data_IF_824458542114
#
_entry.id   IF_824458542114
#
_cell.length_a   1.000
_cell.length_b   1.000
_cell.length_c   1.000
_cell.angle_alpha   90.00
_cell.angle_beta   90.00
_cell.angle_gamma   90.00
#
_symmetry.space_group_name_H-M   'P 1'
#
loop_
_entity.id
_entity.type
_entity.pdbx_description
1 polymer ?
#
# COMPACT_ATOMS: atom_id res chain seq x y z
N UNK A 1 -13.28 -3.00 -11.38
CA UNK A 1 -11.69 -3.18 -10.85
C UNK A 1 -12.10 -4.42 -10.49
N UNK A 2 -11.14 -5.74 -10.58
CA UNK A 2 -10.92 -6.83 -9.66
C UNK A 2 -10.56 -6.45 -8.44
N UNK A 3 -10.94 -7.47 -6.75
CA UNK A 3 -10.18 -7.28 -5.85
C UNK A 3 -10.23 -8.27 -5.14
N UNK A 4 -9.57 -8.07 -5.08
CA UNK A 4 -9.77 -10.02 -4.30
C UNK A 4 -9.20 -9.69 -2.39
N UNK A 5 -10.00 -10.03 -1.77
CA UNK A 5 -10.45 -9.53 -0.22
C UNK A 5 -10.24 -10.93 0.44
N UNK A 6 -8.56 -10.58 1.62
CA UNK A 6 -8.64 -11.63 2.97
C UNK A 6 -8.96 -10.90 4.09
N UNK A 7 -9.74 -11.80 5.08
CA UNK A 7 -9.76 -10.92 6.41
C UNK A 7 -8.10 -11.10 6.52
N UNK A 8 -7.68 -11.95 6.63
CA UNK A 8 -6.12 -12.06 7.22
C UNK A 8 -5.18 -12.79 6.12
N UNK A 9 -3.61 -11.96 5.83
CA UNK A 9 -2.94 -12.81 4.83
C UNK A 9 -1.43 -12.64 5.71
N UNK A 10 -0.22 -12.94 4.89
CA UNK A 10 0.99 -12.94 5.22
C UNK A 10 1.36 -11.52 5.11
N UNK A 11 0.99 -11.05 3.61
CA UNK A 11 1.05 -9.67 2.92
C UNK A 11 0.38 -9.27 1.69
N UNK A 12 0.14 -8.22 1.47
CA UNK A 12 -0.59 -8.23 0.16
C UNK A 12 0.47 -8.47 -0.98
N UNK A 13 1.57 -7.26 -0.83
CA UNK A 13 2.64 -7.76 -1.58
C UNK A 13 3.32 -9.29 -1.94
N UNK A 14 3.45 -9.61 -0.57
CA UNK A 14 3.94 -11.27 -1.12
C UNK A 14 2.67 -12.18 -1.58
N UNK A 15 1.81 -12.06 -1.51
CA UNK A 15 0.68 -12.91 -2.39
C UNK A 15 0.70 -12.45 -4.06
N UNK A 16 0.60 -11.16 -3.80
CA UNK A 16 0.68 -10.75 -5.43
C UNK A 16 2.33 -11.09 -6.23
N UNK A 17 2.98 -10.93 -5.65
CA UNK A 17 4.80 -11.72 -5.93
C UNK A 17 4.40 -12.71 -6.29
N UNK A 18 4.32 -13.89 -5.57
CA UNK A 18 3.94 -15.14 -5.39
C UNK A 18 2.95 -15.51 -6.14
N UNK A 19 1.47 -14.93 -6.58
CA UNK A 19 0.64 -15.40 -7.66
C UNK A 19 0.31 -14.77 -9.22
N UNK A 20 1.63 -14.09 -9.56
CA UNK A 20 1.33 -13.03 -10.07
C UNK A 20 0.78 -12.99 -11.49
N UNK A 21 1.20 -14.69 -12.14
CA UNK A 21 1.16 -14.63 -13.14
C UNK A 21 -0.48 -15.90 -13.68
N UNK A 22 -1.41 -15.80 -12.30
CA UNK A 22 -2.48 -16.30 -12.02
C UNK A 22 -3.41 -14.88 -11.78
N UNK A 23 -2.91 -14.07 -11.66
CA UNK A 23 -3.96 -12.49 -11.33
C UNK A 23 -4.27 -12.15 -13.04
N UNK A 24 -5.44 -11.60 -13.09
CA UNK A 24 -6.32 -10.87 -13.98
C UNK A 24 -5.90 -9.29 -13.54
N UNK A 25 -5.28 -8.72 -14.29
CA UNK A 25 -4.71 -7.54 -13.81
C UNK A 25 -5.60 -6.60 -14.92
N UNK A 26 -6.16 -5.17 -14.58
CA UNK A 26 -5.47 -4.56 -13.40
C UNK A 26 -6.30 -5.25 -11.99
N UNK A 27 -5.72 -5.39 -11.00
CA UNK A 27 -6.42 -6.14 -9.28
C UNK A 27 -5.75 -5.22 -8.53
N UNK A 28 -6.70 -5.12 -7.44
CA UNK A 28 -6.12 -4.68 -6.20
C UNK A 28 -6.89 -5.82 -5.31
N UNK A 29 -5.21 -6.16 -4.41
CA UNK A 29 -5.45 -7.36 -3.30
C UNK A 29 -5.38 -6.55 -2.12
N UNK A 30 -6.65 -7.00 -1.48
CA UNK A 30 -7.38 -5.93 -0.11
C UNK A 30 -7.33 -7.13 1.28
N UNK A 31 -6.23 -6.36 2.35
CA UNK A 31 -6.91 -7.22 3.52
C UNK A 31 -6.86 -6.47 4.97
N UNK A 32 -7.65 -6.81 5.66
CA UNK A 32 -8.17 -6.41 6.76
C UNK A 32 -6.96 -6.13 8.09
N UNK A 33 -5.98 -7.62 8.04
CA UNK A 33 -4.67 -7.56 8.71
C UNK A 33 -3.61 -8.58 7.88
N UNK A 34 -2.37 -8.38 8.25
CA UNK A 34 -1.38 -8.51 7.55
C UNK A 34 -0.56 -8.82 8.58
N UNK A 35 -0.15 -10.30 8.81
CA UNK A 35 0.62 -11.07 9.64
C UNK A 35 2.33 -10.90 9.76
N UNK A 36 2.67 -10.77 8.11
CA UNK A 36 3.83 -10.05 7.72
C UNK A 36 4.13 -9.02 6.73
N UNK A 37 3.19 -7.87 7.03
CA UNK A 37 3.33 -6.72 6.40
C UNK A 37 4.95 -5.93 6.40
N UNK A 38 5.11 -5.54 4.98
CA UNK A 38 6.96 -5.32 5.14
C UNK A 38 6.40 -3.63 4.36
N UNK A 39 7.66 -3.19 4.60
CA UNK A 39 7.76 -1.56 4.22
C UNK A 39 9.16 -1.91 3.60
N UNK A 40 9.61 -0.54 3.09
CA UNK A 40 11.44 -0.25 2.64
C UNK A 40 12.46 -0.69 3.58
N UNK A 41 13.16 -1.47 3.03
CA UNK A 41 14.59 -2.19 3.37
C UNK A 41 14.34 -2.72 4.42
N UNK A 42 13.12 -3.80 4.05
CA UNK A 42 12.64 -4.60 5.02
C UNK A 42 12.37 -4.28 6.28
N UNK A 43 11.71 -3.20 6.16
CA UNK A 43 11.32 -2.83 7.70
C UNK A 43 9.62 -3.42 8.03
N UNK A 44 9.80 -3.87 9.26
CA UNK A 44 8.23 -4.33 9.36
C UNK A 44 7.41 -3.13 9.74
N UNK A 45 5.92 -3.45 8.58
CA UNK A 45 5.07 -2.54 8.71
C UNK A 45 3.81 -3.12 9.64
N UNK A 46 3.55 -3.01 10.78
CA UNK A 46 2.38 -3.15 11.33
C UNK A 46 1.03 -2.96 10.91
N UNK A 47 0.44 -4.16 10.79
CA UNK A 47 -0.63 -4.03 9.96
C UNK A 47 -2.25 -4.80 10.76
N UNK A 48 -2.85 -3.95 11.69
CA UNK A 48 -3.27 -4.93 12.60
C UNK A 48 -5.28 -4.38 12.15
N UNK A 49 -6.28 -5.05 12.56
CA UNK A 49 -7.40 -4.64 11.54
C UNK A 49 -7.45 -3.11 12.05
N UNK A 50 -8.65 -2.65 11.21
CA UNK A 50 -9.09 -0.79 10.89
C UNK A 50 -7.96 -0.21 10.59
N UNK A 51 -6.80 -0.60 9.82
CA UNK A 51 -5.91 -0.14 8.92
C UNK A 51 -6.71 -0.44 7.12
N UNK A 52 -5.51 0.40 6.09
CA UNK A 52 -6.44 0.62 5.13
C UNK A 52 -4.86 -0.75 4.41
N UNK A 53 -4.81 -1.95 4.30
CA UNK A 53 -3.37 -2.50 3.70
C UNK A 53 -3.79 -3.32 1.89
N UNK A 54 -3.20 -2.78 1.04
CA UNK A 54 -3.37 -2.79 -0.24
C UNK A 54 -2.53 -3.13 -0.93
N UNK A 55 -2.53 -3.71 -2.05
CA UNK A 55 -1.50 -3.89 -3.25
C UNK A 55 -2.33 -3.88 -4.32
N UNK A 56 -1.97 -2.64 -5.30
CA UNK A 56 -2.62 -2.48 -6.72
C UNK A 56 -1.32 -3.29 -7.80
N UNK A 57 -1.96 -3.60 -8.67
CA UNK A 57 -1.31 -4.63 -9.64
C UNK A 57 -1.55 -4.41 -10.96
N UNK A 58 -0.81 -3.89 -11.55
CA UNK A 58 -0.93 -3.14 -13.09
C UNK A 58 0.35 -3.14 -13.74
N UNK A 59 0.25 -3.17 -15.31
CA UNK A 59 1.18 -3.37 -16.48
C UNK A 59 0.94 -2.09 -17.06
N UNK A 60 1.74 -1.45 -16.81
CA UNK A 60 1.98 0.44 -16.94
C UNK A 60 3.15 0.80 -17.12
N UNK A 61 3.35 1.92 -18.24
CA UNK A 61 5.10 2.51 -18.40
C UNK A 61 4.39 3.96 -17.54
N UNK A 62 5.39 4.12 -16.16
CA UNK A 62 5.05 4.90 -15.77
C UNK A 62 6.75 5.36 -14.70
N UNK A 63 7.79 5.88 -15.47
CA UNK A 63 8.88 6.57 -15.03
C UNK A 63 8.91 7.67 -14.04
N UNK A 64 7.93 8.34 -13.61
CA UNK A 64 7.67 8.82 -12.39
C UNK A 64 6.54 8.17 -10.88
N UNK A 65 6.21 6.85 -11.22
CA UNK A 65 5.54 5.79 -10.48
C UNK A 65 6.06 6.21 -8.58
N UNK A 66 7.11 6.51 -8.65
CA UNK A 66 7.42 6.55 -6.75
C UNK A 66 7.56 8.16 -6.63
N UNK A 67 6.92 8.95 -7.58
CA UNK A 67 6.14 10.17 -7.34
C UNK A 67 4.64 10.52 -7.14
N UNK A 68 3.96 9.72 -8.30
CA UNK A 68 3.05 9.93 -8.58
C UNK A 68 2.19 9.32 -7.42
N UNK A 69 2.47 7.84 -7.47
CA UNK A 69 1.82 7.39 -6.49
C UNK A 69 1.26 8.36 -4.61
N UNK A 70 2.78 8.12 -4.06
CA UNK A 70 2.18 9.45 -2.86
C UNK A 70 1.54 10.17 -3.04
N UNK A 71 1.94 11.47 -4.40
CA UNK A 71 1.04 12.54 -4.70
C UNK A 71 -0.26 11.87 -4.61
N UNK A 72 -0.77 11.18 -5.58
CA UNK A 72 -2.24 10.58 -5.46
C UNK A 72 -3.24 10.24 -3.95
N UNK A 73 -2.16 9.54 -3.16
CA UNK A 73 -2.69 8.82 -2.18
C UNK A 73 -2.70 10.55 -1.05
N UNK A 74 -2.18 11.21 -1.15
CA UNK A 74 -1.97 12.60 -0.45
C UNK A 74 -3.10 13.25 -1.09
N UNK A 75 -3.65 13.65 -2.25
CA UNK A 75 -4.73 14.00 -2.60
C UNK A 75 -6.16 13.78 -2.43
N UNK A 76 -5.95 12.27 -2.31
CA UNK A 76 -7.96 11.40 -1.92
C UNK A 76 -7.34 11.66 -0.82
N UNK A 77 -6.29 11.72 0.30
CA UNK A 77 -6.86 11.67 1.70
C UNK A 77 -7.11 13.36 2.05
N UNK A 78 -6.25 14.51 1.52
CA UNK A 78 -6.94 15.56 1.50
C UNK A 78 -8.25 16.16 0.98
N UNK A 79 -9.09 15.48 0.31
CA UNK A 79 -9.96 15.70 -0.35
C UNK A 79 -11.54 15.34 0.48
N UNK A 80 -10.66 14.04 1.54
CA UNK A 80 -11.62 13.49 2.78
C UNK A 80 -11.10 14.72 3.71
N UNK A 81 -10.66 15.45 3.71
CA UNK A 81 -10.70 16.46 5.24
C UNK A 81 -9.15 16.15 5.62
N UNK A 82 -8.79 15.28 5.16
CA UNK A 82 -7.20 14.88 6.17
C UNK A 82 -6.06 15.30 5.46
N UNK A 83 -5.37 16.39 6.49
CA UNK A 83 -4.54 17.41 5.91
C UNK A 83 -2.63 16.53 5.85
N UNK A 84 -2.65 15.28 5.21
CA UNK A 84 -1.93 14.65 4.79
C UNK A 84 -0.82 15.12 4.09
N UNK A 85 0.22 15.18 4.34
CA UNK A 85 1.62 15.38 3.65
C UNK A 85 2.48 13.98 3.00
N UNK A 86 3.82 14.60 2.37
CA UNK A 86 4.45 13.43 2.04
C UNK A 86 5.75 13.66 2.56
N UNK A 87 6.63 12.71 3.38
CA UNK A 87 7.85 12.84 3.62
C UNK A 87 8.10 12.00 2.40
N UNK A 88 9.24 12.59 1.43
CA UNK A 88 9.85 11.75 0.49
C UNK A 88 10.96 10.46 1.07
N UNK A 89 10.68 9.69 0.38
CA UNK A 89 10.14 9.36 -0.64
C UNK A 89 9.08 8.39 -1.48
N UNK A 90 8.43 8.03 -0.01
CA UNK A 90 7.02 7.26 0.04
C UNK A 90 6.64 7.00 1.28
N UNK A 91 6.46 7.90 2.74
CA UNK A 91 5.76 8.04 3.37
C UNK A 91 4.58 9.20 3.78
N UNK A 92 3.77 9.15 4.09
CA UNK A 92 2.66 9.50 4.01
C UNK A 92 2.25 10.01 5.78
N UNK A 93 2.26 11.71 5.97
CA UNK A 93 2.31 12.41 7.39
C UNK A 93 1.05 12.99 7.49
N UNK A 94 0.80 12.84 9.08
CA UNK A 94 -0.10 13.48 9.58
C UNK A 94 0.18 14.23 10.94
N UNK A 95 -0.18 15.48 10.72
CA UNK A 95 0.42 16.54 12.09
C UNK A 95 1.52 15.81 12.26
N UNK A 96 2.89 15.55 11.28
CA UNK A 96 4.50 15.59 11.42
C UNK A 96 4.88 14.31 12.16
N UNK A 97 4.09 13.48 12.13
CA UNK A 97 3.85 11.50 12.54
C UNK A 97 3.45 11.09 11.42
N UNK A 98 4.13 9.76 11.05
CA UNK A 98 4.14 8.89 9.91
C UNK A 98 2.29 7.99 9.79
N UNK A 99 1.76 8.56 9.06
CA UNK A 99 0.21 7.99 8.26
C UNK A 99 0.18 6.33 7.75
N UNK A 100 1.11 6.60 7.21
CA UNK A 100 1.72 5.27 5.97
C UNK A 100 2.47 5.51 5.23
N UNK A 101 2.52 4.22 4.69
CA UNK A 101 3.95 4.35 3.59
C UNK A 101 3.58 2.95 2.28
N UNK A 102 4.18 3.71 1.51
CA UNK A 102 4.23 2.89 -0.08
C UNK A 102 5.57 2.22 -0.22
N UNK A 103 5.03 1.37 -0.75
CA UNK A 103 5.92 -0.09 -1.01
C UNK A 103 6.01 -0.07 -2.72
N UNK A 104 6.52 0.12 -3.55
CA UNK A 104 6.23 -0.44 -4.51
C UNK A 104 7.40 -1.32 -5.14
N UNK A 105 6.95 -2.16 -6.18
CA UNK A 105 8.25 -3.55 -6.52
C UNK A 105 7.83 -3.07 -8.03
N UNK A 106 8.93 -3.84 -8.21
CA UNK A 106 8.59 -4.80 -10.26
C UNK A 106 9.24 -6.00 -10.22
N UNK A 107 8.10 -6.76 -11.03
CA UNK A 107 8.35 -7.96 -11.08
C UNK A 107 8.22 -7.90 -12.57
N UNK A 108 8.55 -8.67 -13.30
CA UNK A 108 8.59 -8.75 -14.96
C UNK A 108 7.84 -8.10 -15.13
N UNK A 109 8.25 -6.61 -15.56
CA UNK A 109 7.70 -5.16 -16.29
C UNK A 109 6.08 -4.90 -15.38
N UNK A 110 5.69 -5.67 -14.29
CA UNK A 110 4.53 -5.27 -13.39
C UNK A 110 4.77 -4.26 -12.10
N UNK A 111 3.99 -3.75 -11.89
CA UNK A 111 4.24 -2.88 -10.62
C UNK A 111 3.59 -3.58 -9.48
N UNK A 112 3.74 -3.73 -8.41
CA UNK A 112 3.23 -4.19 -7.16
C UNK A 112 3.55 -2.59 -6.69
N UNK A 113 1.98 -1.92 -6.29
CA UNK A 113 1.98 -0.80 -5.18
C UNK A 113 1.82 -1.29 -4.12
N UNK A 114 2.02 -1.30 -3.14
CA UNK A 114 1.74 -1.81 -1.82
C UNK A 114 1.19 -0.15 -0.68
N UNK A 115 0.38 -0.12 -0.60
CA UNK A 115 -0.27 1.00 0.30
C UNK A 115 -0.32 0.41 1.47
N UNK A 116 0.22 0.59 2.60
CA UNK A 116 -0.50 0.81 3.88
C UNK A 116 -0.54 2.47 4.72
N UNK A 117 -1.84 2.14 5.00
CA UNK A 117 -2.46 3.40 5.74
C UNK A 117 -3.32 3.02 6.82
N UNK A 118 -2.54 3.88 8.17
CA UNK A 118 -3.17 3.53 9.75
C UNK A 118 -4.89 4.47 9.69
N UNK A 119 -5.72 4.00 9.87
CA UNK A 119 -6.89 4.39 9.65
C UNK A 119 -7.78 4.57 10.98
N UNK A 120 -8.06 3.46 11.69
CA UNK A 120 -8.53 2.90 13.04
C UNK A 120 -7.82 2.42 14.03
N UNK A 121 -6.75 2.20 13.33
CA UNK A 121 -5.82 1.30 14.30
C UNK A 121 -5.30 2.23 15.68
N UNK A 122 -5.05 1.39 16.60
CA UNK A 122 -4.72 2.37 17.58
C UNK A 122 -3.13 1.88 18.50
N UNK A 123 -2.56 3.05 19.12
CA UNK A 123 -1.03 2.99 19.07
C UNK A 123 -0.34 1.72 20.08
N UNK A 124 -1.37 1.23 20.21
CA UNK A 124 -1.05 -0.36 21.07
C UNK A 124 -0.96 -1.58 20.20
N UNK A 125 -1.38 -1.37 19.12
CA UNK A 125 -1.19 -2.35 17.78
C UNK A 125 0.04 -2.77 16.85
#
# INVERSE_FOLDING_TARGET
>A
MNIIHFKKIKSTNLYARENLEKLNLPVIIFAETQTGGMGRMGRVFHSPEGGLYMTYVDRFKAPLISMIVPLGITEALIKRGVEAGILWPNDIILNGKKLGGILIERVEGVYLIGIGINCNTTRED
#
